data_IF_654162331517
#
_entry.id   IF_654162331517
#
_cell.length_a   1.000
_cell.length_b   1.000
_cell.length_c   1.000
_cell.angle_alpha   90.00
_cell.angle_beta   90.00
_cell.angle_gamma   90.00
#
_symmetry.space_group_name_H-M   'P 1'
#
loop_
_entity.id
_entity.type
_entity.pdbx_description
1 polymer ?
#
# COMPACT_ATOMS: atom_id res chain seq x y z
N UNK A 1 -7.96 14.80 2.31
CA UNK A 1 -7.23 13.37 2.13
C UNK A 1 -5.84 12.94 2.88
N UNK A 2 -5.90 12.10 3.70
CA UNK A 2 -4.59 12.09 4.18
C UNK A 2 -3.52 11.40 3.54
N UNK A 3 -2.47 11.64 3.91
CA UNK A 3 -1.27 11.27 3.26
C UNK A 3 -1.18 9.22 2.56
N UNK A 4 -1.86 9.00 3.88
CA UNK A 4 -1.83 7.42 3.68
C UNK A 4 -3.04 7.04 2.74
N UNK A 5 -4.19 7.54 2.75
CA UNK A 5 -5.23 7.38 1.67
C UNK A 5 -4.74 8.07 0.26
N UNK A 6 -4.12 8.52 0.55
CA UNK A 6 -3.24 9.24 -0.97
C UNK A 6 -1.96 8.33 -1.65
N UNK A 7 -1.53 7.60 -0.58
CA UNK A 7 -0.70 6.55 -1.15
C UNK A 7 -1.27 5.49 -1.42
N UNK A 8 -2.30 5.01 -1.07
CA UNK A 8 -2.73 4.03 -1.02
C UNK A 8 -3.67 3.97 -2.49
N UNK A 9 -4.15 5.11 -3.00
CA UNK A 9 -4.77 5.32 -4.06
C UNK A 9 -3.49 5.19 -5.41
N UNK A 10 -2.26 5.72 -4.76
CA UNK A 10 -1.39 5.89 -5.85
C UNK A 10 -0.75 4.12 -6.12
N UNK A 11 -0.82 3.69 -5.31
CA UNK A 11 -0.70 2.11 -5.23
C UNK A 11 -1.77 1.51 -6.45
N UNK A 12 -3.14 2.19 -6.17
CA UNK A 12 -4.06 1.31 -7.27
C UNK A 12 -3.77 1.68 -8.37
N UNK A 13 -3.26 2.99 -8.63
CA UNK A 13 -3.51 3.14 -10.10
C UNK A 13 -1.69 2.56 -10.55
N UNK A 14 -0.72 2.64 -9.76
CA UNK A 14 0.06 1.70 -10.18
C UNK A 14 -0.07 0.65 -10.59
N UNK A 15 -0.90 -0.31 -9.82
CA UNK A 15 -1.03 -1.50 -10.42
C UNK A 15 -2.32 -2.02 -11.35
N UNK A 16 -3.30 -0.68 -11.66
CA UNK A 16 -3.83 -0.95 -12.22
C UNK A 16 -3.10 -0.77 -14.08
N UNK A 17 -2.36 -0.02 -14.17
CA UNK A 17 -1.38 0.83 -14.97
C UNK A 17 -0.28 -1.14 -15.47
N UNK A 18 0.05 -1.49 -14.40
CA UNK A 18 0.51 -3.10 -14.64
C UNK A 18 -0.60 -3.90 -14.97
N UNK A 19 -2.09 -3.71 -14.46
CA UNK A 19 -2.66 -4.62 -15.08
C UNK A 19 -2.59 -5.63 -14.10
N UNK A 20 -2.23 -5.39 -12.65
CA UNK A 20 -2.32 -6.31 -11.56
C UNK A 20 -3.43 -5.75 -11.08
N UNK A 21 -3.73 -7.20 -9.91
CA UNK A 21 -5.27 -6.78 -8.86
C UNK A 21 -4.95 -6.32 -8.04
N UNK A 22 -5.69 -5.46 -7.38
CA UNK A 22 -5.82 -4.40 -6.04
C UNK A 22 -6.49 -4.47 -4.94
N UNK A 23 -5.88 -4.90 -3.59
CA UNK A 23 -7.11 -5.18 -2.85
C UNK A 23 -6.70 -4.20 -1.49
N UNK A 24 -7.22 -3.76 -0.94
CA UNK A 24 -6.79 -3.38 0.41
C UNK A 24 -7.75 -2.99 1.69
N UNK A 25 -7.23 -4.52 2.77
CA UNK A 25 -8.29 -4.12 3.92
C UNK A 25 -7.38 -3.75 5.42
N UNK A 26 -8.48 -3.11 5.89
CA UNK A 26 -8.24 -3.11 7.22
C UNK A 26 -8.20 -4.15 8.32
N UNK A 27 -6.34 -3.59 8.90
CA UNK A 27 -6.57 -5.01 10.05
C UNK A 27 -7.30 -4.06 11.08
N UNK A 28 -7.84 -5.29 11.94
CA UNK A 28 -9.27 -5.30 12.97
C UNK A 28 -7.80 -5.79 14.64
N UNK A 29 -6.35 -5.62 13.66
CA UNK A 29 -5.39 -5.54 14.91
C UNK A 29 -5.59 -4.49 15.62
N UNK A 30 -4.13 -4.11 16.19
CA UNK A 30 -3.89 -3.02 16.80
C UNK A 30 -3.53 -2.19 15.60
N UNK A 31 -3.27 -0.89 16.15
CA UNK A 31 -3.20 0.67 15.24
C UNK A 31 -3.31 0.93 13.98
N UNK A 32 -4.11 0.47 13.72
CA UNK A 32 -4.70 0.87 12.49
C UNK A 32 -4.50 0.60 11.53
N UNK A 33 -3.47 -0.49 10.98
CA UNK A 33 -2.54 -1.10 10.04
C UNK A 33 -3.75 -1.06 8.82
N UNK A 34 -3.45 -1.37 7.44
CA UNK A 34 -4.10 -1.90 6.72
C UNK A 34 -3.01 -2.63 6.04
N UNK A 35 -3.21 -4.06 5.30
CA UNK A 35 -3.12 -4.63 4.52
C UNK A 35 -3.57 -4.25 3.05
N UNK A 36 -2.27 -4.30 1.84
CA UNK A 36 -2.70 -4.41 0.75
C UNK A 36 -1.94 -5.28 -0.09
N UNK A 37 -2.72 -5.73 -1.46
CA UNK A 37 -2.40 -6.75 -2.09
C UNK A 37 -2.23 -6.73 -3.41
N UNK A 38 -1.07 -6.49 -4.34
CA UNK A 38 -0.96 -6.20 -5.40
C UNK A 38 -0.52 -7.70 -5.97
N UNK A 39 -1.22 -8.03 -7.09
CA UNK A 39 -1.35 -9.40 -7.77
C UNK A 39 -1.10 -10.45 -6.67
N UNK A 40 0.36 -11.01 -6.81
CA UNK A 40 0.49 -12.24 -5.64
C UNK A 40 1.25 -11.71 -4.20
N UNK A 41 1.10 -10.46 -4.67
CA UNK A 41 2.28 -9.67 -3.30
C UNK A 41 1.41 -8.86 -2.79
N UNK A 42 2.04 -8.73 -1.21
CA UNK A 42 1.09 -8.44 0.00
C UNK A 42 2.24 -7.58 0.79
N UNK A 43 1.78 -6.69 1.26
CA UNK A 43 2.61 -6.10 2.11
C UNK A 43 1.72 -5.20 3.39
N UNK A 44 2.20 -4.54 4.66
CA UNK A 44 1.21 -3.77 5.25
C UNK A 44 1.45 -2.21 5.62
N UNK A 45 0.94 -1.41 5.42
CA UNK A 45 0.59 -0.35 5.12
C UNK A 45 0.46 0.43 6.99
N UNK A 46 1.59 1.50 7.46
CA UNK A 46 1.02 1.47 8.35
C UNK A 46 0.17 2.51 8.68
N UNK A 47 -0.36 3.02 9.93
CA UNK A 47 -1.88 4.09 9.60
C UNK A 47 -0.84 5.46 10.28
N UNK A 48 0.32 5.88 10.25
CA UNK A 48 0.78 6.78 10.24
C UNK A 48 1.25 7.36 9.34
N UNK A 49 1.91 8.60 9.63
CA UNK A 49 2.44 9.73 7.76
C UNK A 49 3.63 8.75 7.77
N UNK A 50 3.52 8.48 5.97
CA UNK A 50 4.65 7.38 5.62
C UNK A 50 5.20 8.36 4.97
N UNK A 51 6.51 8.05 5.53
CA UNK A 51 7.89 8.99 4.53
C UNK A 51 7.87 8.43 3.68
N UNK A 52 8.78 9.46 2.87
CA UNK A 52 9.63 8.72 1.45
C UNK A 52 10.34 7.52 1.55
N UNK A 53 11.31 7.20 2.51
CA UNK A 53 11.81 5.96 2.74
C UNK A 53 11.25 4.66 3.08
N UNK A 54 10.09 4.89 4.17
CA UNK A 54 9.11 3.81 3.99
C UNK A 54 7.99 3.79 2.46
N UNK A 55 7.58 4.61 2.08
CA UNK A 55 7.13 4.53 1.04
C UNK A 55 7.83 3.76 -0.40
N UNK A 56 9.07 3.72 -0.60
CA UNK A 56 10.14 2.99 -1.30
C UNK A 56 9.82 1.68 -0.77
N UNK A 57 10.14 1.72 0.29
CA UNK A 57 10.22 -0.12 0.92
C UNK A 57 9.00 -0.39 0.75
N UNK A 58 7.68 0.13 1.05
CA UNK A 58 6.69 -0.97 0.70
C UNK A 58 6.42 -1.21 -0.98
N UNK A 59 7.00 -0.26 -1.60
CA UNK A 59 7.04 -0.13 -3.04
C UNK A 59 7.58 -1.81 -3.45
N UNK A 60 8.81 -1.66 -3.21
CA UNK A 60 9.44 -3.21 -3.53
C UNK A 60 8.73 -3.55 -2.82
N UNK A 61 8.36 -4.13 -1.59
CA UNK A 61 7.96 -5.03 -1.44
C UNK A 61 6.55 -6.01 -2.32
N UNK A 62 5.67 -4.37 -2.81
CA UNK A 62 4.70 -5.18 -3.78
C UNK A 62 5.24 -5.19 -5.05
N UNK A 63 6.45 -5.52 -5.58
CA UNK A 63 7.30 -5.22 -6.37
C UNK A 63 7.22 -4.04 -7.52
N UNK A 64 7.04 -2.98 -7.56
CA UNK A 64 6.24 -1.34 -8.39
C UNK A 64 7.48 -1.11 -8.24
N UNK A 65 8.70 -1.29 -8.18
CA UNK A 65 10.24 -0.46 -8.30
C UNK A 65 11.08 -1.70 -8.05
#
# INVERSE_FOLDING_TARGET
MDKRDKFIADLRDEARKKGLSFRAEKWRGKGGHMMVFIGDRLTTVPSREIDPKTARKIRKQLGLD
#
